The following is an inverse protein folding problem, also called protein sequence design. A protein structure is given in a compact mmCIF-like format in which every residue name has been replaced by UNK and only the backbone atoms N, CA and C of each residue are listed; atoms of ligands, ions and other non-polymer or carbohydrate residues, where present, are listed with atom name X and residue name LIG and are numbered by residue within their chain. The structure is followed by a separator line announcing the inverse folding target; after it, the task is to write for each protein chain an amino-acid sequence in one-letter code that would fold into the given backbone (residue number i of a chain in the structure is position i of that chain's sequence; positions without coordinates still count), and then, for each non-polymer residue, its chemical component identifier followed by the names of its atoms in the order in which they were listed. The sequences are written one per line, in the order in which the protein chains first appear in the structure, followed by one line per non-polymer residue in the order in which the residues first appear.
data_IF_242459240020
#
_entry.id   IF_242459240020
#
_cell.length_a   1.000
_cell.length_b   1.000
_cell.length_c   1.000
_cell.angle_alpha   90.00
_cell.angle_beta   90.00
_cell.angle_gamma   90.00
#
_symmetry.space_group_name_H-M   'P 1'
#
loop_
_entity.id
_entity.type
_entity.pdbx_description
1 polymer ?
#
# COMPACT_ATOMS: atom_id res chain seq x y z
N UNK A 1 -18.18 -8.46 -18.04
CA UNK A 1 -16.82 -7.94 -18.14
C UNK A 1 -16.23 -6.89 -17.43
N UNK A 2 -15.54 -6.27 -16.90
CA UNK A 2 -15.07 -4.94 -16.37
C UNK A 2 -14.77 -4.22 -17.42
N UNK A 3 -14.45 -2.97 -17.20
CA UNK A 3 -13.99 -2.02 -18.30
C UNK A 3 -12.56 -1.71 -18.08
N UNK A 4 -11.88 -1.03 -18.98
CA UNK A 4 -10.49 -1.02 -18.40
C UNK A 4 -9.96 -0.47 -17.04
N UNK A 5 -9.03 -0.76 -16.43
CA UNK A 5 -8.03 -0.74 -15.11
C UNK A 5 -6.75 0.28 -15.52
N UNK A 6 -7.08 1.37 -15.08
CA UNK A 6 -5.86 3.07 -14.85
C UNK A 6 -5.88 2.51 -13.04
N UNK A 7 -4.57 2.36 -13.27
CA UNK A 7 -3.91 2.32 -11.83
C UNK A 7 -2.95 3.57 -11.90
N UNK A 8 -3.18 3.66 -10.75
CA UNK A 8 -2.01 4.75 -9.87
C UNK A 8 -0.94 4.48 -9.03
N UNK A 9 0.26 4.88 -8.71
CA UNK A 9 0.75 4.74 -7.64
C UNK A 9 0.91 5.99 -6.73
N UNK A 10 0.80 6.28 -5.54
CA UNK A 10 0.87 7.20 -4.29
C UNK A 10 1.66 7.05 -3.57
N UNK A 11 2.99 7.73 -3.65
CA UNK A 11 3.97 7.44 -2.78
C UNK A 11 3.61 8.75 -1.54
N UNK A 12 3.33 7.90 -0.25
CA UNK A 12 2.92 8.58 0.73
C UNK A 12 3.67 9.80 1.68
N UNK A 13 4.97 9.27 0.99
CA UNK A 13 5.86 10.37 1.42
C UNK A 13 6.07 11.48 0.60
N UNK A 14 5.01 12.19 -0.44
CA UNK A 14 4.77 12.94 -1.86
C UNK A 14 3.69 13.73 -1.33
N UNK A 15 3.19 13.34 -0.10
CA UNK A 15 1.61 14.11 -0.70
C UNK A 15 1.30 15.78 -0.93
N UNK A 16 2.77 16.26 -0.47
CA UNK A 16 2.46 17.59 -0.84
C UNK A 16 2.72 17.94 -2.27
N UNK A 17 2.96 17.17 -2.75
CA UNK A 17 3.05 17.03 -4.37
C UNK A 17 1.73 16.21 -5.23
N UNK A 18 1.33 15.27 -3.86
CA UNK A 18 0.08 14.63 -4.58
C UNK A 18 -1.59 15.19 -4.39
N UNK A 19 -1.22 16.67 -3.68
CA UNK A 19 -2.66 17.74 -3.03
C UNK A 19 -3.30 17.69 -3.97
N UNK A 20 -3.24 18.26 -5.16
CA UNK A 20 -4.22 17.97 -6.03
C UNK A 20 -4.54 17.20 -7.69
N UNK A 21 -4.30 16.09 -7.21
CA UNK A 21 -4.86 14.83 -7.43
C UNK A 21 -6.01 14.76 -7.98
N UNK A 22 -6.18 14.41 -8.95
CA UNK A 22 -7.39 14.01 -9.87
C UNK A 22 -7.95 12.76 -9.46
N UNK A 23 -8.35 12.10 -8.49
CA UNK A 23 -8.48 10.81 -8.09
C UNK A 23 -9.88 9.90 -9.15
N UNK A 24 -10.89 11.10 -9.72
CA UNK A 24 -11.66 10.08 -10.60
C UNK A 24 -11.07 9.83 -11.65
N UNK A 25 -10.04 9.98 -12.43
CA UNK A 25 -8.95 9.57 -13.57
C UNK A 25 -8.68 8.00 -13.63
N UNK A 26 -8.82 7.75 -12.32
CA UNK A 26 -8.07 6.30 -12.05
C UNK A 26 -9.10 5.46 -11.07
N UNK A 27 -9.03 4.09 -11.64
CA UNK A 27 -9.48 3.25 -11.52
C UNK A 27 -9.55 2.70 -9.97
N UNK A 28 -8.12 2.64 -9.77
CA UNK A 28 -6.96 2.26 -8.75
C UNK A 28 -6.30 2.90 -8.34
N UNK A 29 -6.05 2.62 -6.79
CA UNK A 29 -4.71 3.52 -6.51
C UNK A 29 -3.35 2.35 -5.50
N UNK A 30 -2.78 2.16 -5.39
CA UNK A 30 -1.54 1.14 -5.35
C UNK A 30 -1.06 2.35 -3.98
N UNK A 31 -1.45 2.60 -2.87
CA UNK A 31 -0.90 2.99 -1.71
C UNK A 31 0.65 2.91 -1.40
N UNK A 32 1.96 3.59 -1.70
CA UNK A 32 3.04 2.65 -1.84
C UNK A 32 4.04 3.25 -0.16
N UNK A 33 4.36 2.93 0.46
CA UNK A 33 4.53 1.32 0.69
C UNK A 33 4.76 0.48 2.26
N UNK A 34 4.07 -0.03 2.01
CA UNK A 34 3.88 -1.39 3.38
C UNK A 34 5.17 -1.51 3.18
N UNK A 35 5.85 -1.84 4.63
CA UNK A 35 7.07 -2.48 4.41
C UNK A 35 6.91 -3.70 5.60
N UNK A 36 7.42 -5.06 5.22
CA UNK A 36 7.48 -5.92 5.76
C UNK A 36 8.55 -5.87 6.93
N UNK A 37 8.87 -6.25 8.42
CA UNK A 37 9.74 -6.42 8.83
C UNK A 37 10.44 -7.96 8.66
N UNK A 38 11.66 -8.05 9.11
CA UNK A 38 12.16 -9.55 9.59
C UNK A 38 11.60 -10.48 10.26
N UNK A 39 10.72 -9.93 11.26
CA UNK A 39 10.13 -11.00 11.87
C UNK A 39 8.65 -11.42 10.86
N UNK A 40 8.31 -10.42 10.22
CA UNK A 40 7.13 -11.08 9.29
C UNK A 40 6.13 -10.28 9.34
N UNK A 41 6.05 -8.77 10.50
CA UNK A 41 4.69 -7.99 10.69
C UNK A 41 5.03 -6.82 9.73
N UNK A 42 4.09 -6.48 9.80
CA UNK A 42 3.70 -5.55 8.31
C UNK A 42 3.53 -3.97 9.36
N UNK A 43 4.32 -2.99 8.32
CA UNK A 43 3.98 -1.58 8.68
C UNK A 43 3.68 -0.58 7.71
N UNK A 44 3.63 0.48 7.73
CA UNK A 44 3.51 2.00 6.42
C UNK A 44 3.75 3.17 7.14
N UNK A 45 4.69 3.67 7.00
CA UNK A 45 5.43 4.83 7.59
C UNK A 45 4.40 6.03 8.22
N UNK A 46 3.50 6.32 7.24
CA UNK A 46 2.55 7.46 7.27
C UNK A 46 1.01 7.03 7.63
N UNK A 47 1.06 6.01 8.51
CA UNK A 47 -0.33 5.34 8.99
C UNK A 47 -1.29 6.90 9.64
N UNK A 48 -0.54 7.24 10.28
CA UNK A 48 -1.33 8.31 10.95
C UNK A 48 -2.02 9.47 10.09
N UNK A 49 -1.57 9.56 8.57
CA UNK A 49 -1.94 10.26 7.61
C UNK A 49 -3.36 9.58 6.61
N UNK A 50 -3.33 7.85 7.07
CA UNK A 50 -4.62 7.47 6.08
C UNK A 50 -5.96 7.22 5.98
N UNK A 51 -6.07 7.97 7.10
CA UNK A 51 -7.49 8.69 7.11
C UNK A 51 -8.13 9.85 5.62
N UNK A 52 -7.16 10.55 6.36
CA UNK A 52 -7.10 11.82 5.15
C UNK A 52 -7.25 11.33 3.60
N UNK A 53 -5.91 10.28 3.53
CA UNK A 53 -5.80 10.25 1.85
C UNK A 53 -6.48 8.80 1.47
N UNK A 54 -6.85 8.15 2.02
CA UNK A 54 -8.35 7.40 1.60
C UNK A 54 -9.48 8.20 1.78
N UNK A 55 -9.77 9.36 2.22
CA UNK A 55 -11.01 10.10 2.06
C UNK A 55 -10.80 10.69 0.69
N UNK A 56 -10.02 11.04 0.43
CA UNK A 56 -9.66 11.99 -0.98
C UNK A 56 -9.55 10.80 -2.05
N UNK A 57 -9.29 10.34 -2.29
CA UNK A 57 -9.17 8.55 -2.98
C UNK A 57 -10.32 8.07 -3.30
N UNK A 58 -10.74 8.04 -2.47
CA UNK A 58 -12.44 7.35 -2.05
C UNK A 58 -13.71 8.36 -2.56
N UNK A 59 -13.79 9.37 -2.47
CA UNK A 59 -14.03 10.87 -3.19
C UNK A 59 -14.03 11.12 -4.37
N UNK A 60 -12.70 10.39 -5.49
CA UNK A 60 -12.84 10.28 -6.98
C UNK A 60 -13.45 9.01 -7.12
N UNK A 61 -13.82 8.17 -6.00
CA UNK A 61 -14.27 6.31 -6.90
C UNK A 61 -13.42 5.92 -6.95
N UNK A 62 -12.38 5.58 -6.73
CA UNK A 62 -11.14 5.13 -7.16
C UNK A 62 -10.83 4.09 -5.54
N UNK A 63 -10.82 2.87 -6.08
CA UNK A 63 -10.33 1.69 -5.29
C UNK A 63 -9.25 1.82 -4.90
N UNK A 64 -8.40 1.53 -3.57
CA UNK A 64 -7.21 1.37 -2.77
C UNK A 64 -6.90 0.16 -2.73
N UNK A 65 -5.35 0.24 -3.02
CA UNK A 65 -4.60 -1.38 -2.27
C UNK A 65 -3.31 -0.68 -1.46
N UNK A 66 -2.97 -1.62 -0.67
CA UNK A 66 -1.66 -1.40 -0.44
C UNK A 66 -0.07 -2.33 -1.30
N UNK A 67 0.38 -1.46 -1.90
CA UNK A 67 1.97 -2.11 -2.03
C UNK A 67 2.70 -2.27 -1.41
N UNK A 68 3.21 -3.37 -1.29
CA UNK A 68 3.98 -3.81 -0.04
C UNK A 68 5.11 -4.09 -0.66
N UNK A 69 6.55 -3.93 -0.07
CA UNK A 69 8.41 -3.40 -0.48
C UNK A 69 8.23 -2.42 -0.88
N UNK A 70 8.34 -2.10 -2.28
CA UNK A 70 9.66 -1.01 -2.97
C UNK A 70 10.92 -1.03 -2.94
N UNK A 71 11.63 -0.39 -3.08
CA UNK A 71 13.36 -0.59 -3.89
C UNK A 71 14.37 -1.01 -1.99
N UNK A 72 13.98 -0.20 -1.30
CA UNK A 72 14.66 0.04 0.29
C UNK A 72 13.59 -0.73 1.24
N UNK A 73 12.27 -1.39 0.57
CA UNK A 73 11.55 -1.90 1.55
C UNK A 73 11.52 -3.57 1.61
N UNK A 74 12.53 -3.99 0.14
CA UNK A 74 12.27 -5.52 -0.15
C UNK A 74 13.42 -6.44 0.67
N UNK A 75 14.41 -5.65 1.56
CA UNK A 75 15.19 -6.53 2.36
C UNK A 75 15.38 -8.07 2.73
N UNK A 76 13.72 -8.25 3.34
CA UNK A 76 13.39 -9.22 4.36
C UNK A 76 12.58 -10.39 3.12
N UNK A 77 12.21 -10.26 1.92
CA UNK A 77 11.13 -11.03 1.40
C UNK A 77 11.49 -12.17 1.16
N UNK A 78 12.83 -12.68 0.80
CA UNK A 78 13.46 -13.99 0.74
C UNK A 78 13.10 -14.48 1.59
N UNK A 79 13.60 -13.77 2.98
CA UNK A 79 13.81 -14.69 4.34
C UNK A 79 12.63 -14.61 4.70
N UNK A 80 11.52 -13.95 4.97
CA UNK A 80 10.36 -14.19 4.91
C UNK A 80 9.49 -15.62 4.51
N UNK A 81 9.45 -15.28 2.84
CA UNK A 81 8.81 -16.60 2.37
C UNK A 81 9.15 -17.96 2.54
N UNK A 82 10.40 -17.85 2.43
CA UNK A 82 11.23 -19.36 2.82
C UNK A 82 10.65 -20.19 4.18
N UNK A 83 10.38 -19.20 5.43
CA UNK A 83 9.96 -19.57 6.50
C UNK A 83 8.94 -19.70 6.34
N UNK A 84 8.25 -20.97 7.29
CA UNK A 84 6.25 -20.92 7.31
C UNK A 84 5.78 -19.76 8.22
N UNK A 85 6.49 -19.57 9.86
CA UNK A 85 5.87 -18.75 10.44
C UNK A 85 6.41 -17.66 10.32
N UNK A 86 7.26 -17.17 9.85
CA UNK A 86 7.43 -15.61 9.17
C UNK A 86 6.35 -15.38 8.07
N UNK A 87 5.89 -16.46 7.29
CA UNK A 87 4.87 -16.14 5.89
C UNK A 87 3.65 -15.62 6.39
N UNK A 88 3.82 -16.96 7.80
CA UNK A 88 2.32 -16.66 8.54
C UNK A 88 1.50 -15.25 8.99
N UNK A 89 2.96 -14.83 9.67
CA UNK A 89 3.02 -13.44 10.81
C UNK A 89 2.39 -12.87 9.21
N UNK A 90 3.36 -12.56 8.63
CA UNK A 90 3.39 -11.79 7.19
C UNK A 90 1.81 -11.61 6.30
N UNK A 91 1.09 -12.49 6.36
CA UNK A 91 -0.33 -12.67 6.13
C UNK A 91 -1.10 -12.35 7.18
N UNK A 92 -1.03 -12.59 8.17
CA UNK A 92 -2.03 -12.07 9.26
C UNK A 92 -1.71 -10.53 9.47
N UNK A 93 -1.01 -10.49 9.60
CA UNK A 93 -0.25 -9.11 9.59
C UNK A 93 -0.94 -7.97 8.47
N UNK A 94 -0.80 -8.40 7.36
CA UNK A 94 -1.72 -7.61 6.10
C UNK A 94 -3.25 -7.95 6.28
N UNK A 95 -3.81 -8.62 6.57
CA UNK A 95 -4.70 -8.90 6.81
C UNK A 95 -5.67 -8.36 7.76
N UNK A 96 -4.90 -8.20 9.18
CA UNK A 96 -5.57 -7.34 10.06
C UNK A 96 -5.13 -6.26 9.95
N UNK A 97 -4.35 -5.22 9.30
CA UNK A 97 -4.02 -3.85 9.06
C UNK A 97 -5.17 -3.22 8.41
#
# INVERSE_FOLDING_TARGET
IGGPVVMGYYPSWKRAQTANVDFSKYTHINLAFGIPSSSGTFSFEDDWALPQILSQIHAGGSKVLMSVGGWTGSNYFSNIVKDAGARSTLITSMVNY
#
